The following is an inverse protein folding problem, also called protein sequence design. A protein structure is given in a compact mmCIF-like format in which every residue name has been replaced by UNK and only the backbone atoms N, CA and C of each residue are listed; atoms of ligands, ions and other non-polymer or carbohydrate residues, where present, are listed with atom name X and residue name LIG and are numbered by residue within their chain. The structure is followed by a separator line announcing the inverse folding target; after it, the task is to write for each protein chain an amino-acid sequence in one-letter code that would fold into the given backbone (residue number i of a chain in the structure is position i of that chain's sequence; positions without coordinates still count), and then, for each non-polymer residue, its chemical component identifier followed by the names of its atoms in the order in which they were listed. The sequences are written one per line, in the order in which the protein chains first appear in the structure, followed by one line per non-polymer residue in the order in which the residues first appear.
data_IF_956134240602
#
_entry.id   IF_956134240602
#
_cell.length_a   1.000
_cell.length_b   1.000
_cell.length_c   1.000
_cell.angle_alpha   90.00
_cell.angle_beta   90.00
_cell.angle_gamma   90.00
#
_symmetry.space_group_name_H-M   'P 1'
#
loop_
_entity.id
_entity.type
_entity.pdbx_description
1 polymer ?
#
# COMPACT_ATOMS: atom_id res chain seq x y z
N UNK A 1 -18.95 -2.77 13.89
CA UNK A 1 -18.20 -3.36 12.72
C UNK A 1 -17.76 -1.97 11.59
N UNK A 2 -16.46 -1.53 11.39
CA UNK A 2 -16.48 -0.80 10.10
C UNK A 2 -16.35 -1.49 8.88
N UNK A 3 -17.24 -1.12 7.82
CA UNK A 3 -17.61 -1.51 6.65
C UNK A 3 -16.27 -2.03 6.24
N UNK A 4 -15.22 -0.94 5.92
CA UNK A 4 -14.04 -0.77 5.05
C UNK A 4 -12.89 -2.13 5.83
N UNK A 5 -12.95 -2.47 6.95
CA UNK A 5 -12.63 -3.16 7.93
C UNK A 5 -13.76 -4.87 7.03
N UNK A 6 -14.49 -4.80 7.25
CA UNK A 6 -15.43 -5.80 7.02
C UNK A 6 -15.12 -6.41 5.74
N UNK A 7 -14.90 -5.56 4.81
CA UNK A 7 -14.34 -5.90 3.33
C UNK A 7 -13.15 -6.55 3.59
N UNK A 8 -12.42 -5.65 3.94
CA UNK A 8 -10.69 -6.30 4.01
C UNK A 8 -10.69 -7.42 4.63
N UNK A 9 -11.51 -7.83 6.15
CA UNK A 9 -11.43 -9.15 6.46
C UNK A 9 -12.09 -10.63 5.60
N UNK A 10 -12.26 -10.08 4.57
CA UNK A 10 -13.28 -10.68 3.65
C UNK A 10 -12.23 -11.39 2.42
N UNK A 11 -11.32 -10.01 2.05
CA UNK A 11 -10.50 -10.25 0.91
C UNK A 11 -9.12 -11.13 1.27
N UNK A 12 -8.93 -10.32 2.81
CA UNK A 12 -7.47 -11.13 3.29
C UNK A 12 -7.91 -12.61 3.45
N UNK A 13 -9.03 -13.03 3.56
CA UNK A 13 -9.23 -14.48 3.48
C UNK A 13 -8.89 -15.50 5.11
N UNK A 14 -7.78 -15.99 5.36
CA UNK A 14 -6.87 -16.77 5.92
C UNK A 14 -6.29 -15.87 6.70
N UNK A 15 -5.54 -14.71 6.01
CA UNK A 15 -5.01 -13.90 6.96
C UNK A 15 -5.30 -12.97 7.84
N UNK A 16 -5.03 -12.42 9.01
CA UNK A 16 -5.57 -11.43 10.03
C UNK A 16 -5.01 -10.39 9.50
N UNK A 17 -6.57 -9.51 9.31
CA UNK A 17 -5.99 -8.11 9.08
C UNK A 17 -5.03 -7.46 10.31
N UNK A 18 -3.70 -6.63 10.62
CA UNK A 18 -2.63 -6.42 11.18
C UNK A 18 -4.01 -5.43 11.96
N UNK A 19 -3.91 -5.25 13.04
CA UNK A 19 -4.42 -4.36 14.00
C UNK A 19 -4.33 -2.84 13.55
N UNK A 20 -3.04 -2.73 13.17
CA UNK A 20 -3.00 -0.73 12.54
C UNK A 20 -3.48 -0.75 11.56
N UNK A 21 -3.89 -1.25 10.20
CA UNK A 21 -4.53 -1.67 9.23
C UNK A 21 -6.15 -1.18 9.39
N UNK A 22 -6.54 -2.09 10.90
CA UNK A 22 -8.37 -2.39 11.08
C UNK A 22 -8.51 -0.98 11.68
N UNK A 23 -7.68 -0.35 12.54
CA UNK A 23 -7.78 1.06 12.80
C UNK A 23 -7.59 2.10 11.71
N UNK A 24 -6.73 1.88 10.82
CA UNK A 24 -6.89 2.63 9.28
C UNK A 24 -8.19 2.77 8.79
N UNK A 25 -8.72 1.27 8.67
CA UNK A 25 -10.27 1.02 8.05
C UNK A 25 -11.43 2.23 8.82
N UNK A 26 -10.89 1.85 10.31
CA UNK A 26 -12.07 2.67 11.03
C UNK A 26 -11.64 4.92 10.90
N UNK A 27 -10.30 4.70 11.29
CA UNK A 27 -9.92 6.25 10.52
C UNK A 27 -10.64 6.28 9.10
N UNK A 28 -10.65 5.65 8.13
CA UNK A 28 -11.17 5.92 7.10
C UNK A 28 -12.70 6.33 7.15
N UNK A 29 -13.32 5.04 7.26
CA UNK A 29 -15.04 5.11 7.28
C UNK A 29 -15.18 6.38 8.08
N UNK A 30 -14.86 7.00 8.84
CA UNK A 30 -15.02 8.00 10.12
C UNK A 30 -14.69 9.45 9.18
N UNK A 31 -13.92 9.31 8.22
CA UNK A 31 -13.83 10.51 7.15
C UNK A 31 -13.01 9.76 5.98
N UNK A 32 -14.25 9.98 5.24
CA UNK A 32 -13.64 9.18 3.98
C UNK A 32 -13.12 10.21 2.49
N UNK A 33 -12.15 10.13 3.09
CA UNK A 33 -11.45 11.62 1.92
C UNK A 33 -9.97 11.55 1.85
N UNK A 34 -9.72 11.81 0.54
CA UNK A 34 -8.16 11.72 0.59
C UNK A 34 -7.62 12.68 1.53
N UNK A 35 -6.43 11.41 2.28
CA UNK A 35 -5.97 12.25 3.20
C UNK A 35 -4.10 12.27 3.17
N UNK A 36 -3.37 11.78 2.01
CA UNK A 36 -2.34 11.32 1.19
C UNK A 36 -2.10 11.48 -0.03
N UNK A 37 -2.26 12.55 -1.03
CA UNK A 37 -2.65 12.25 -2.50
C UNK A 37 -3.51 11.45 -2.42
N UNK A 38 -3.70 10.91 -4.18
CA UNK A 38 -5.13 9.94 -4.32
C UNK A 38 -5.30 8.97 -3.52
N UNK A 39 -4.84 8.56 -2.70
CA UNK A 39 -4.64 7.16 -2.04
C UNK A 39 -6.04 6.99 -1.36
N UNK A 40 -6.79 5.88 -1.81
CA UNK A 40 -7.50 5.69 -0.72
C UNK A 40 -7.83 3.79 -0.03
N UNK A 41 -8.22 4.10 0.96
CA UNK A 41 -8.09 2.88 2.00
C UNK A 41 -9.23 1.43 1.17
N UNK A 42 -9.21 0.81 0.68
CA UNK A 42 -10.35 -0.07 -0.12
C UNK A 42 -9.13 -1.80 -0.05
N UNK A 43 -10.06 -2.88 0.05
CA UNK A 43 -10.19 -3.68 -0.27
C UNK A 43 -10.12 -4.36 -1.52
N UNK A 44 -9.62 -5.46 -2.31
CA UNK A 44 -9.59 -5.74 -3.66
C UNK A 44 -10.90 -6.52 -3.68
N UNK A 45 -11.55 -5.84 -3.57
CA UNK A 45 -13.24 -6.45 -3.77
C UNK A 45 -13.42 -6.74 -5.33
N UNK A 46 -12.82 -6.23 -6.41
CA UNK A 46 -12.81 -6.59 -7.73
C UNK A 46 -11.99 -7.07 -8.30
N UNK A 47 -11.62 -7.76 -7.59
CA UNK A 47 -9.95 -8.49 -8.15
C UNK A 47 -8.77 -8.06 -9.16
N UNK A 48 -8.34 -6.59 -8.82
CA UNK A 48 -7.62 -5.69 -8.89
C UNK A 48 -6.19 -6.39 -9.45
N UNK A 49 -5.61 -7.04 -8.04
CA UNK A 49 -4.73 -8.00 -8.21
C UNK A 49 -4.47 -9.28 -8.78
N UNK A 50 -5.56 -10.00 -8.99
CA UNK A 50 -5.55 -10.61 -9.91
C UNK A 50 -5.48 -10.42 -11.48
N UNK A 51 -6.04 -9.03 -11.81
CA UNK A 51 -5.93 -8.84 -13.45
C UNK A 51 -4.97 -8.55 -13.28
N UNK A 52 -4.13 -7.76 -12.75
CA UNK A 52 -2.75 -7.22 -12.41
C UNK A 52 -1.56 -8.49 -13.06
N UNK A 53 -1.76 -9.48 -12.06
CA UNK A 53 -0.89 -10.80 -12.51
C UNK A 53 -1.18 -11.43 -13.70
N UNK A 54 -2.37 -11.30 -14.54
CA UNK A 54 -2.98 -11.83 -15.80
C UNK A 54 -3.29 -13.22 -15.23
N UNK A 55 -4.61 -13.28 -14.20
CA UNK A 55 -4.65 -14.50 -13.47
C UNK A 55 -4.00 -15.19 -13.02
N UNK A 56 -2.57 -14.98 -12.79
CA UNK A 56 -0.96 -16.34 -12.03
C UNK A 56 -1.52 -16.44 -11.12
N UNK A 57 -1.85 -17.60 -10.35
CA UNK A 57 -1.81 -17.35 -8.91
C UNK A 57 -0.58 -17.61 -8.35
N UNK A 58 0.58 -18.15 -8.83
CA UNK A 58 1.62 -17.68 -8.27
C UNK A 58 2.16 -16.07 -7.90
N UNK A 59 1.61 -15.32 -8.85
CA UNK A 59 1.30 -14.00 -8.00
C UNK A 59 0.56 -13.66 -7.62
N UNK A 60 -0.68 -13.58 -7.56
CA UNK A 60 -1.87 -12.99 -7.01
C UNK A 60 -2.26 -13.31 -5.57
N UNK A 61 -1.64 -14.56 -5.68
CA UNK A 61 -1.93 -15.35 -3.89
C UNK A 61 -0.84 -14.73 -3.08
N UNK A 62 0.09 -13.94 -3.55
CA UNK A 62 1.22 -13.60 -2.96
C UNK A 62 0.97 -11.87 -2.55
N UNK A 63 -0.06 -11.25 -3.03
CA UNK A 63 -0.82 -10.21 -2.80
C UNK A 63 -1.58 -9.70 -1.58
N UNK A 64 -1.65 -8.97 -0.34
CA UNK A 64 -2.96 -8.40 -0.19
C UNK A 64 -3.19 -7.27 -0.66
N UNK A 65 -4.28 -6.74 -1.22
CA UNK A 65 -3.71 -5.00 -1.58
C UNK A 65 -5.12 -4.68 0.21
N UNK A 66 -4.85 -3.49 0.24
CA UNK A 66 -5.37 -2.76 1.15
C UNK A 66 -5.82 -1.07 0.44
N UNK A 67 -4.85 -0.86 -0.32
CA UNK A 67 -4.98 0.60 -0.71
C UNK A 67 -5.10 0.48 -2.24
N UNK A 68 -5.79 2.04 -2.65
CA UNK A 68 -5.55 2.15 -4.30
C UNK A 68 -5.25 3.59 -4.33
N UNK A 69 -5.36 3.89 -5.26
CA UNK A 69 -5.17 5.75 -5.99
C UNK A 69 -6.02 5.55 -7.02
N UNK A 70 -6.34 6.69 -7.44
CA UNK A 70 -7.57 7.05 -8.47
C UNK A 70 -7.29 6.76 -9.96
N UNK A 71 -5.87 6.12 -10.28
CA UNK A 71 -5.65 5.59 -11.32
C UNK A 71 -5.46 4.10 -11.51
N UNK A 72 -6.23 3.63 -10.63
CA UNK A 72 -6.45 1.95 -10.14
C UNK A 72 -5.22 1.54 -9.76
N UNK A 73 -4.12 1.95 -9.59
CA UNK A 73 -2.76 1.12 -9.02
C UNK A 73 -3.54 0.82 -7.74
N UNK A 74 -2.46 -0.41 -7.28
CA UNK A 74 -2.76 -0.95 -5.51
C UNK A 74 -1.62 -0.79 -4.91
N UNK A 75 -1.96 -0.59 -3.54
CA UNK A 75 -1.39 -0.70 -2.36
C UNK A 75 -1.03 -2.29 -1.83
N UNK A 76 -0.47 -3.53 -1.55
CA UNK A 76 -0.88 -4.54 -0.90
C UNK A 76 0.70 -5.26 0.08
N UNK A 77 0.27 -5.82 0.76
CA UNK A 77 1.35 -6.62 1.44
C UNK A 77 1.71 -7.62 0.47
N UNK A 78 3.18 -8.22 0.36
CA UNK A 78 3.58 -8.68 -0.60
C UNK A 78 4.22 -9.72 0.19
N UNK A 79 3.55 -11.15 0.03
CA UNK A 79 4.06 -12.41 0.82
C UNK A 79 4.88 -13.13 0.16
N UNK A 80 6.18 -12.69 -0.22
CA UNK A 80 6.72 -13.54 -1.59
C UNK A 80 7.77 -14.58 -1.20
N UNK A 81 7.85 -15.55 0.37
CA UNK A 81 7.83 -16.54 0.71
C UNK A 81 7.25 -17.00 1.80
N UNK A 82 7.47 -18.32 1.65
CA UNK A 82 6.29 -19.60 2.54
C UNK A 82 6.73 -18.45 3.96
N UNK A 83 5.40 -19.15 5.03
CA UNK A 83 5.31 -18.27 6.06
C UNK A 83 5.33 -16.75 6.16
N UNK A 84 4.94 -16.35 5.58
CA UNK A 84 4.82 -14.62 5.57
C UNK A 84 3.28 -14.33 6.34
N UNK A 85 3.38 -13.36 6.89
CA UNK A 85 1.95 -12.60 6.72
C UNK A 85 1.88 -11.01 6.85
N UNK A 86 0.61 -10.67 7.09
CA UNK A 86 0.57 -9.08 6.82
C UNK A 86 1.71 -8.69 7.48
N UNK A 87 1.75 -9.37 8.96
CA UNK A 87 2.34 -8.55 9.95
C UNK A 87 4.28 -8.20 9.69
N UNK A 88 4.68 -9.18 9.18
CA UNK A 88 5.80 -9.10 8.70
C UNK A 88 6.51 -9.20 6.71
N UNK A 89 5.23 -8.64 6.32
CA UNK A 89 5.19 -8.04 4.83
C UNK A 89 6.06 -7.06 4.73
N UNK A 90 6.76 -6.74 3.54
CA UNK A 90 6.52 -5.10 2.80
C UNK A 90 5.22 -5.22 2.70
N UNK A 91 5.25 -3.91 1.92
CA UNK A 91 3.99 -3.04 0.93
C UNK A 91 4.98 -3.03 -0.56
N UNK A 92 4.43 -3.56 -1.44
CA UNK A 92 4.01 -3.09 -2.40
C UNK A 92 2.96 -2.29 -3.30
N UNK A 93 3.71 -1.42 -4.78
CA UNK A 93 2.52 -0.85 -5.18
C UNK A 93 2.93 -1.16 -6.40
N UNK A 94 1.80 -2.06 -6.96
CA UNK A 94 1.27 -2.18 -7.96
C UNK A 94 0.69 -1.16 -9.41
N UNK A 95 1.52 -1.00 -9.72
CA UNK A 95 1.22 0.20 -11.24
C UNK A 95 0.16 -0.20 -12.05
N UNK A 96 -0.78 0.80 -12.12
CA UNK A 96 -2.08 0.39 -13.32
C UNK A 96 -1.64 0.07 -14.19
N UNK A 97 -0.05 0.25 -15.08
CA UNK A 97 0.43 0.93 -16.05
C UNK A 97 1.02 -0.42 -16.29
N UNK A 98 1.36 -0.84 -15.02
CA UNK A 98 2.28 -2.11 -14.87
C UNK A 98 3.97 -1.89 -15.15
N UNK A 99 4.41 -0.61 -15.24
CA UNK A 99 5.66 -0.17 -15.31
C UNK A 99 6.23 0.63 -14.16
N UNK A 100 7.33 0.57 -13.32
CA UNK A 100 7.47 1.10 -12.17
C UNK A 100 6.63 0.84 -10.56
N UNK A 101 6.41 -0.85 -10.64
CA UNK A 101 5.58 -1.07 -9.46
C UNK A 101 7.19 -1.65 -8.74
N UNK A 102 6.86 -1.46 -7.82
CA UNK A 102 7.98 -1.47 -6.37
C UNK A 102 7.59 -1.86 -5.23
N UNK A 103 8.34 -2.06 -4.23
CA UNK A 103 8.42 -2.18 -3.01
C UNK A 103 8.29 -1.11 -2.37
N UNK A 104 7.39 -0.37 -1.61
CA UNK A 104 6.93 0.95 -1.13
C UNK A 104 7.59 0.77 -0.19
N UNK A 105 7.38 0.14 0.63
CA UNK A 105 7.66 0.35 2.36
C UNK A 105 8.08 -1.10 3.21
N UNK A 106 9.24 -0.86 3.88
CA UNK A 106 9.71 -2.28 4.33
C UNK A 106 8.46 -2.77 5.54
N UNK A 107 7.40 -2.32 5.62
CA UNK A 107 6.96 -2.52 6.91
C UNK A 107 5.10 -1.87 6.90
N UNK A 108 4.01 -1.73 7.22
CA UNK A 108 2.83 -1.37 6.91
C UNK A 108 3.28 0.08 7.65
N UNK A 109 3.85 0.16 8.48
CA UNK A 109 4.03 1.10 9.69
C UNK A 109 4.75 2.27 9.25
N UNK A 110 6.03 1.83 8.05
CA UNK A 110 6.87 2.73 7.33
C UNK A 110 5.41 3.44 6.05
N UNK A 111 5.05 2.38 5.74
CA UNK A 111 3.95 2.92 4.76
C UNK A 111 2.92 4.03 5.39
N UNK A 112 2.53 3.84 6.46
CA UNK A 112 1.77 4.91 7.25
C UNK A 112 2.58 5.98 7.32
N UNK A 113 4.11 6.39 7.47
CA UNK A 113 4.54 7.18 7.68
C UNK A 113 5.17 7.83 6.01
N UNK A 114 5.11 6.68 5.31
CA UNK A 114 5.01 7.42 3.92
C UNK A 114 3.76 8.49 3.56
N UNK A 115 2.38 7.74 3.80
CA UNK A 115 1.41 8.82 3.70
C UNK A 115 1.08 10.28 4.32
N UNK A 116 2.14 10.26 5.71
CA UNK A 116 2.09 11.59 6.54
C UNK A 116 2.75 12.56 5.41
N UNK A 117 3.15 12.48 4.32
CA UNK A 117 4.42 13.46 3.79
C UNK A 117 3.50 13.86 2.29
N UNK A 118 2.18 13.11 1.94
CA UNK A 118 0.94 13.76 1.05
C UNK A 118 1.39 14.32 -0.30
N UNK A 119 1.94 12.97 -0.46
CA UNK A 119 2.63 12.90 -2.03
C UNK A 119 2.48 11.67 -2.26
N UNK A 120 2.25 11.85 -3.78
CA UNK A 120 1.89 10.62 -4.64
C UNK A 120 3.45 9.63 -5.04
N UNK A 121 3.20 8.82 -5.29
CA UNK A 121 4.68 7.48 -5.55
C UNK A 121 4.53 7.65 -7.54
N UNK A 122 4.89 8.63 -8.15
CA UNK A 122 5.21 8.18 -9.29
C UNK A 122 5.75 6.89 -10.03
N UNK A 123 5.34 5.84 -10.76
CA UNK A 123 5.47 4.87 -11.09
C UNK A 123 6.83 5.13 -12.08
N UNK A 124 6.31 6.04 -13.61
CA UNK A 124 7.59 6.24 -14.28
C UNK A 124 8.79 6.95 -13.70
N UNK A 125 8.93 7.80 -13.01
CA UNK A 125 10.12 8.42 -12.73
C UNK A 125 11.19 7.89 -11.00
N UNK A 126 9.62 6.95 -10.66
CA UNK A 126 9.87 6.30 -8.81
C UNK A 126 10.16 7.29 -8.17
N UNK A 127 9.84 8.78 -7.71
CA UNK A 127 10.10 9.38 -6.96
C UNK A 127 8.41 10.14 -6.62
N UNK A 128 8.85 10.69 -5.16
CA UNK A 128 7.25 10.89 -4.98
C UNK A 128 6.85 12.70 -5.51
N UNK A 129 5.96 12.92 -5.64
CA UNK A 129 5.55 14.42 -6.17
C UNK A 129 4.62 14.84 -4.99
N UNK A 130 4.36 16.35 -4.60
CA UNK A 130 3.24 17.07 -4.39
C UNK A 130 2.42 16.69 -5.13
N UNK A 131 0.93 16.49 -3.66
CA UNK A 131 -0.54 16.62 -4.16
C UNK A 131 -0.89 18.46 -4.54
N UNK A 132 -0.85 18.58 -5.56
CA UNK A 132 -1.48 20.49 -6.01
C UNK A 132 -2.78 20.41 -5.13
N UNK A 133 -3.48 19.38 -4.60
CA UNK A 133 -4.43 20.18 -3.92
C UNK A 133 -4.49 20.45 -2.27
N UNK A 134 -5.04 20.91 -1.60
CA UNK A 134 -4.97 21.70 -0.26
C UNK A 134 -5.87 20.57 0.82
N UNK A 135 -5.35 19.38 0.91
CA UNK A 135 -5.44 18.20 1.49
C UNK A 135 -4.41 18.67 3.04
N UNK A 136 -4.09 20.07 3.61
CA UNK A 136 -3.48 19.61 4.29
C UNK A 136 -4.18 20.35 5.30
N UNK A 137 -5.31 20.06 6.09
CA UNK A 137 -6.27 19.67 7.14
C UNK A 137 -6.72 18.03 7.13
N UNK A 138 -6.73 17.46 6.10
CA UNK A 138 -7.39 16.31 6.34
C UNK A 138 -5.75 15.16 6.79
N UNK A 139 -4.68 15.98 5.89
CA UNK A 139 -3.42 14.88 6.51
C UNK A 139 -3.17 15.44 7.71
N UNK A 140 -3.41 16.48 7.83
CA UNK A 140 -2.99 16.89 9.27
C UNK A 140 -3.89 15.99 10.53
N UNK A 141 -4.95 15.71 10.39
CA UNK A 141 -6.06 14.95 10.70
C UNK A 141 -5.16 13.64 10.93
N UNK A 142 -5.16 13.03 10.06
CA UNK A 142 -3.92 11.74 9.58
C UNK A 142 -2.76 11.89 10.68
N UNK A 143 -1.90 12.80 10.45
CA UNK A 143 -0.71 12.93 11.11
C UNK A 143 -1.03 12.73 13.05
N UNK A 144 -2.02 13.97 13.20
CA UNK A 144 -2.29 13.98 14.45
C UNK A 144 -2.78 12.27 15.05
N UNK A 145 -3.92 11.80 14.39
CA UNK A 145 -4.26 10.21 14.56
C UNK A 145 -3.30 9.44 14.60
N UNK A 146 -2.03 9.56 13.19
CA UNK A 146 -1.55 8.41 13.59
C UNK A 146 -0.17 8.07 14.84
N UNK A 147 0.18 10.10 15.03
CA UNK A 147 1.07 10.01 16.07
C UNK A 147 0.59 9.65 17.60
N UNK A 148 -0.94 9.99 18.00
CA UNK A 148 -1.35 9.82 18.67
C UNK A 148 -2.23 8.45 19.24
N UNK A 149 -2.16 7.26 18.16
CA UNK A 149 -2.87 5.85 18.11
C UNK A 149 -1.25 5.27 18.24
N UNK A 150 -0.12 5.46 17.63
CA UNK A 150 0.89 4.24 17.22
C UNK A 150 1.99 5.32 17.87
N UNK A 151 2.08 6.37 17.55
CA UNK A 151 3.60 6.70 17.93
C UNK A 151 4.15 7.48 17.16
N UNK A 152 3.87 6.79 16.04
CA UNK A 152 4.55 7.54 14.42
C UNK A 152 4.65 9.01 14.15
N UNK A 153 5.65 9.40 13.90
CA UNK A 153 5.99 10.68 13.78
C UNK A 153 5.33 10.41 11.95
N UNK A 154 5.75 12.37 11.73
CA UNK A 154 4.94 12.48 10.14
C UNK A 154 6.95 12.17 10.12
N UNK A 155 7.15 11.97 8.35
CA UNK A 155 8.17 12.37 7.71
C UNK A 155 7.80 12.97 6.12
N UNK A 156 8.75 14.44 6.04
CA UNK A 156 9.11 15.14 4.82
C UNK A 156 10.14 14.49 4.22
N UNK A 157 10.55 13.22 4.14
CA UNK A 157 11.36 12.22 3.15
C UNK A 157 11.02 10.98 2.77
N UNK A 158 9.40 10.83 2.73
CA UNK A 158 9.61 9.38 1.98
C UNK A 158 10.36 8.76 1.24
N UNK A 159 11.34 8.94 0.77
CA UNK A 159 12.15 8.62 -0.60
C UNK A 159 13.34 7.11 0.75
N UNK A 160 13.48 8.27 1.79
CA UNK A 160 14.59 7.54 3.10
C UNK A 160 13.97 6.04 3.18
N UNK A 161 12.11 6.20 3.44
CA UNK A 161 11.68 4.95 3.42
C UNK A 161 11.72 3.79 2.33
N UNK A 162 11.32 4.23 1.21
CA UNK A 162 11.43 3.52 0.31
C UNK A 162 12.95 3.23 -0.23
N UNK A 163 13.61 3.93 0.22
CA UNK A 163 14.84 3.16 -0.27
C UNK A 163 15.42 2.30 1.07
N UNK A 164 15.40 2.22 2.11
CA UNK A 164 14.88 1.48 2.94
C UNK A 164 14.20 -0.05 3.20
N UNK A 165 12.70 0.25 2.38
CA UNK A 165 12.39 -0.93 1.92
C UNK A 165 12.88 -1.74 0.17
N UNK A 166 13.63 -1.01 -0.49
CA UNK A 166 14.49 -1.40 -1.48
C UNK A 166 15.91 -2.48 -1.12
N UNK A 167 16.29 -1.96 -0.06
CA UNK A 167 17.73 -2.44 0.19
C UNK A 167 17.53 -3.84 1.28
N UNK A 168 15.90 -3.95 1.72
CA UNK A 168 16.01 -4.96 2.47
C UNK A 168 14.95 -6.39 1.84
N UNK A 169 14.06 -5.92 1.08
CA UNK A 169 13.84 -6.72 0.47
C UNK A 169 14.16 -6.92 -1.32
N UNK A 170 13.72 -8.24 -2.18
CA UNK A 170 13.80 -8.86 -3.26
C UNK A 170 13.33 -7.75 -3.93
N UNK A 171 14.10 -7.51 -5.50
CA UNK A 171 13.20 -6.51 -6.36
C UNK A 171 12.04 -6.72 -6.50
N UNK A 172 10.95 -6.07 -6.60
CA UNK A 172 9.89 -6.82 -6.61
C UNK A 172 9.14 -7.11 -8.54
N UNK A 173 10.07 -6.11 -9.07
CA UNK A 173 10.00 -6.47 -10.70
C UNK A 173 10.56 -7.47 -11.39
N UNK A 174 11.51 -7.90 -10.90
CA UNK A 174 12.68 -8.90 -11.05
C UNK A 174 11.39 -10.30 -10.51
N UNK A 175 10.95 -10.37 -9.55
CA UNK A 175 10.21 -11.26 -8.68
C UNK A 175 9.05 -11.71 -9.32
N UNK A 176 8.38 -10.47 -9.48
CA UNK A 176 7.23 -10.90 -10.36
C UNK A 176 7.34 -10.93 -12.27
N UNK A 177 8.44 -10.78 -12.62
CA UNK A 177 9.16 -10.85 -14.04
C UNK A 177 9.24 -12.58 -13.96
N UNK A 178 9.81 -12.96 -13.03
CA UNK A 178 10.10 -14.59 -13.07
C UNK A 178 8.72 -15.24 -13.23
N UNK A 179 7.61 -14.86 -12.96
CA UNK A 179 6.37 -15.58 -12.86
C UNK A 179 5.72 -15.41 -14.78
N UNK A 180 6.36 -14.57 -15.40
CA UNK A 180 5.69 -14.49 -16.32
C UNK A 180 6.99 -14.83 -17.65
N UNK A 181 7.15 -15.45 -18.81
CA UNK A 181 8.77 -15.35 -19.93
C UNK A 181 8.10 -14.16 -21.03
N UNK A 182 7.64 -13.56 -20.52
CA UNK A 182 7.25 -12.58 -21.53
C UNK A 182 6.93 -11.21 -20.80
N UNK A 183 7.18 -10.57 -19.55
CA UNK A 183 7.18 -9.55 -18.75
C UNK A 183 8.32 -8.59 -19.81
N UNK A 184 7.69 -7.45 -20.45
CA UNK A 184 8.47 -6.40 -21.09
C UNK A 184 7.83 -5.37 -20.43
#
# INVERSE_FOLDING_TARGET
MSETLAKMTKCFGSYTVPEMLRELCVFWDKYPDYFSGSIEIEADNYGGVKEWFGNKEAGYSRVLAFAADDTGSLAGFWLYKDGMTPYNAPIVFLSSDMTGSTVIADSLSDYLEILTANRDFDPEDGEFYEFDDEQSDDNLRYRKWLKSKFGISSTDNPEALLEKAKSRHPDFEKWAGSLDQNWI
#
